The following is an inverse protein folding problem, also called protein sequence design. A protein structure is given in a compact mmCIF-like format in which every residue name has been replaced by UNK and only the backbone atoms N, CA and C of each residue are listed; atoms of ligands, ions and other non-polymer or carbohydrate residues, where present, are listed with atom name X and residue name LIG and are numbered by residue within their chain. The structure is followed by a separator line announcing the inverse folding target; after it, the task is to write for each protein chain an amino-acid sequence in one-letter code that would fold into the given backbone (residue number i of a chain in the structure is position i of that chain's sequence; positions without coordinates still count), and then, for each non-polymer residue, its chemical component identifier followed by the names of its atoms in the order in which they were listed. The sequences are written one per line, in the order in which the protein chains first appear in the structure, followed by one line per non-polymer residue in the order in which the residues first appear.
data_IF_419132552461
#
_entry.id   IF_419132552461
#
_cell.length_a   1.000
_cell.length_b   1.000
_cell.length_c   1.000
_cell.angle_alpha   90.00
_cell.angle_beta   90.00
_cell.angle_gamma   90.00
#
_symmetry.space_group_name_H-M   'P 1'
#
loop_
_entity.id
_entity.type
_entity.pdbx_description
1 polymer ?
#
# COMPACT_ATOMS: atom_id res chain seq x y z
N UNK A 1 -0.14 -7.74 -12.51
CA UNK A 1 -0.05 -7.16 -10.94
C UNK A 1 0.85 -8.62 -9.89
N UNK A 2 2.12 -8.23 -9.58
CA UNK A 2 2.31 -9.29 -8.35
C UNK A 2 2.72 -8.37 -7.27
N UNK A 3 2.11 -8.86 -6.28
CA UNK A 3 2.47 -8.69 -4.62
C UNK A 3 4.38 -9.25 -4.11
N UNK A 4 4.86 -7.90 -3.77
CA UNK A 4 6.07 -8.04 -3.03
C UNK A 4 6.09 -8.33 -1.99
N UNK A 5 5.16 -7.38 -1.35
CA UNK A 5 5.49 -7.42 0.25
C UNK A 5 3.63 -7.00 0.46
N UNK A 6 3.65 -7.80 1.84
CA UNK A 6 2.33 -7.94 2.80
C UNK A 6 2.93 -6.94 4.09
N UNK A 7 2.29 -6.67 4.75
CA UNK A 7 3.24 -6.15 6.47
C UNK A 7 1.36 -5.98 6.89
N UNK A 8 1.28 -6.40 8.20
CA UNK A 8 0.21 -6.20 9.13
C UNK A 8 0.38 -5.45 9.91
N UNK A 9 -0.24 -3.80 9.64
CA UNK A 9 0.13 -2.83 10.72
C UNK A 9 -1.04 -2.42 11.52
N UNK A 10 -1.23 -2.58 13.18
CA UNK A 10 -2.64 -2.46 13.80
C UNK A 10 -3.33 -3.00 12.91
N UNK A 11 -4.63 -2.42 12.54
CA UNK A 11 -6.31 -2.63 12.10
C UNK A 11 -6.00 -2.71 10.83
N UNK A 12 -5.15 -3.00 9.95
CA UNK A 12 -4.40 -2.75 8.83
C UNK A 12 -3.73 -3.55 8.00
N UNK A 13 -3.45 -3.93 7.10
CA UNK A 13 -2.84 -4.45 5.64
C UNK A 13 -2.35 -4.04 5.06
N UNK A 14 -0.98 -3.29 4.75
CA UNK A 14 -0.44 -2.87 3.73
C UNK A 14 0.40 -3.80 2.68
N UNK A 15 0.03 -3.89 1.30
CA UNK A 15 0.07 -4.74 0.41
C UNK A 15 0.78 -3.37 -0.65
N UNK A 16 2.19 -3.92 -1.13
CA UNK A 16 3.20 -3.64 -2.15
C UNK A 16 3.20 -4.64 -3.37
N UNK A 17 2.78 -3.83 -4.35
CA UNK A 17 2.74 -4.41 -5.33
C UNK A 17 3.33 -3.79 -7.04
N UNK A 18 3.41 -5.04 -7.86
CA UNK A 18 4.42 -4.20 -9.05
C UNK A 18 3.08 -4.40 -10.21
N UNK A 19 3.39 -3.51 -10.63
CA UNK A 19 2.27 -3.27 -11.75
C UNK A 19 3.04 -2.89 -12.75
N UNK A 20 2.93 -3.55 -14.03
CA UNK A 20 3.47 -3.24 -15.61
C UNK A 20 2.86 -2.02 -16.17
N UNK A 21 3.46 -1.22 -16.68
CA UNK A 21 5.04 -1.36 -17.43
C UNK A 21 5.91 -0.67 -16.37
N UNK A 22 6.26 -0.93 -15.16
CA UNK A 22 7.53 -0.37 -14.42
C UNK A 22 7.10 -0.19 -13.27
N UNK A 23 6.07 0.06 -12.65
CA UNK A 23 5.74 0.79 -11.41
C UNK A 23 5.30 -0.28 -10.47
N UNK A 24 5.23 0.88 -9.04
CA UNK A 24 5.02 0.13 -7.32
C UNK A 24 4.06 0.83 -7.00
N UNK A 25 3.05 0.26 -6.94
CA UNK A 25 2.16 0.58 -5.78
C UNK A 25 2.11 0.11 -4.57
N UNK A 26 1.13 0.80 -3.76
CA UNK A 26 -0.02 0.11 -2.47
C UNK A 26 -1.12 0.16 -2.62
N UNK A 27 -1.85 -0.71 -1.61
CA UNK A 27 -2.71 -0.78 -1.65
C UNK A 27 -2.90 -1.04 0.43
N UNK A 28 -3.91 -0.43 0.98
CA UNK A 28 -4.30 -0.75 2.57
C UNK A 28 -5.60 -1.29 2.67
N UNK A 29 -5.85 -2.31 3.29
CA UNK A 29 -6.83 -3.22 3.59
C UNK A 29 -7.22 -2.85 5.23
N UNK A 30 -8.48 -2.55 5.06
CA UNK A 30 -8.89 -2.32 6.52
C UNK A 30 -9.42 -3.39 7.18
N UNK A 31 -9.64 -3.34 8.45
CA UNK A 31 -10.64 -4.34 9.26
C UNK A 31 -11.95 -4.99 9.06
N UNK A 32 -12.27 -3.95 7.84
CA UNK A 32 -13.39 -3.90 7.32
C UNK A 32 -13.38 -4.97 5.98
N UNK A 33 -12.28 -5.26 5.31
CA UNK A 33 -12.13 -5.20 4.41
C UNK A 33 -12.07 -4.68 3.41
N UNK A 34 -12.24 -3.37 3.40
CA UNK A 34 -12.70 -2.27 2.36
C UNK A 34 -11.36 -1.61 1.79
N UNK A 35 -10.81 -1.78 0.70
CA UNK A 35 -9.56 -1.30 0.06
C UNK A 35 -9.31 0.25 -0.56
N UNK A 36 -8.49 0.66 0.10
CA UNK A 36 -8.06 1.62 -0.29
C UNK A 36 -6.86 1.65 -1.64
N UNK A 37 -6.90 1.79 -2.39
CA UNK A 37 -5.77 2.23 -3.77
C UNK A 37 -5.25 3.61 -3.98
N UNK A 38 -4.29 4.51 -3.84
CA UNK A 38 -4.30 5.53 -4.49
C UNK A 38 -4.15 5.61 -6.01
N UNK A 39 -5.22 6.30 -6.67
CA UNK A 39 -5.12 6.13 -8.24
C UNK A 39 -4.56 7.13 -9.33
N UNK A 40 -3.34 6.20 -9.97
CA UNK A 40 -1.77 7.04 -10.99
C UNK A 40 -0.99 7.67 -10.42
N UNK A 41 -0.37 6.89 -9.18
CA UNK A 41 0.54 7.56 -8.43
C UNK A 41 1.29 6.22 -8.49
N UNK A 42 2.76 6.08 -9.51
CA UNK A 42 4.00 5.00 -9.51
C UNK A 42 4.67 5.80 -9.03
N UNK A 43 5.32 4.37 -8.02
CA UNK A 43 6.85 4.74 -6.94
C UNK A 43 7.29 3.86 -6.98
N UNK A 44 8.37 3.72 -6.62
CA UNK A 44 9.71 2.90 -5.93
C UNK A 44 8.95 1.57 -5.52
N UNK A 45 9.92 0.69 -5.40
CA UNK A 45 9.46 -0.31 -3.95
C UNK A 45 9.42 0.26 -2.52
N UNK A 46 10.21 1.01 -2.71
CA UNK A 46 10.29 1.81 -1.38
C UNK A 46 9.46 2.81 -0.48
N UNK A 47 9.44 3.40 -1.82
CA UNK A 47 8.68 5.01 -2.06
C UNK A 47 7.09 4.20 -1.56
N UNK A 48 6.92 3.01 -2.24
CA UNK A 48 5.27 2.80 -2.22
C UNK A 48 5.29 1.96 -0.57
N UNK A 49 5.85 1.28 0.02
CA UNK A 49 5.99 1.28 1.87
C UNK A 49 5.88 2.31 2.25
N UNK A 50 6.80 3.52 2.25
CA UNK A 50 6.92 4.08 2.66
C UNK A 50 5.73 5.13 2.99
N UNK A 51 5.42 5.76 1.92
CA UNK A 51 3.88 6.52 1.50
C UNK A 51 2.88 5.85 2.30
N UNK A 52 2.94 4.17 2.17
CA UNK A 52 1.32 3.81 2.53
C UNK A 52 1.65 3.68 3.77
N UNK A 53 2.76 3.27 4.93
CA UNK A 53 3.14 3.35 6.17
C UNK A 53 2.47 4.78 6.70
N UNK A 54 2.71 5.90 6.19
CA UNK A 54 2.22 7.23 6.48
C UNK A 54 1.44 7.22 6.29
N UNK A 55 0.45 7.08 5.24
CA UNK A 55 -0.58 7.44 4.87
C UNK A 55 -2.14 5.84 6.29
N UNK A 56 -1.54 5.17 6.79
CA UNK A 56 -1.92 4.40 7.86
C UNK A 56 -1.44 5.15 9.45
N UNK A 57 -0.41 5.84 9.35
CA UNK A 57 -0.06 6.09 10.40
C UNK A 57 -1.37 7.84 10.93
N UNK A 58 -1.68 8.31 9.56
CA UNK A 58 -2.62 9.57 9.36
C UNK A 58 -3.91 8.76 9.87
N UNK A 59 -4.26 7.75 9.55
CA UNK A 59 -5.61 7.10 9.67
C UNK A 59 -5.83 7.03 11.03
N UNK A 60 -4.87 6.09 11.57
CA UNK A 60 -4.70 5.67 13.08
C UNK A 60 -4.61 6.95 14.23
N UNK A 61 -4.34 8.16 13.57
CA UNK A 61 -3.99 9.47 14.28
C UNK A 61 -4.96 10.32 14.81
#
# INVERSE_FOLDING_TARGET
MNIIKILSIEKFILAVYYTPPGSFKYSIVDKHGVVFEPYEIYYSSEAAEREGKKTINIASS
#
